data_IF_555229947967
#
_entry.id   IF_555229947967
#
_cell.length_a   1.000
_cell.length_b   1.000
_cell.length_c   1.000
_cell.angle_alpha   90.00
_cell.angle_beta   90.00
_cell.angle_gamma   90.00
#
_symmetry.space_group_name_H-M   'P 1'
#
loop_
_entity.id
_entity.type
_entity.pdbx_description
1 polymer ?
#
# COMPACT_ATOMS: atom_id res chain seq x y z
N UNK A 1 -11.98 -19.00 -3.14
CA UNK A 1 -10.29 -19.38 -2.88
C UNK A 1 -9.91 -20.63 -3.50
N UNK A 2 -8.52 -20.57 -3.77
CA UNK A 2 -8.22 -21.94 -4.80
C UNK A 2 -7.69 -23.22 -3.53
N UNK A 3 -8.32 -24.20 -3.91
CA UNK A 3 -7.98 -25.50 -3.06
C UNK A 3 -6.58 -25.90 -2.94
N UNK A 4 -5.28 -25.55 -2.58
CA UNK A 4 -3.97 -25.43 -2.29
C UNK A 4 -3.89 -26.34 -3.58
N UNK A 5 -3.66 -25.11 -4.44
CA UNK A 5 -3.01 -25.24 -5.32
C UNK A 5 -1.49 -24.94 -5.52
N UNK A 6 -0.44 -25.95 -6.38
CA UNK A 6 0.85 -25.09 -6.21
C UNK A 6 1.09 -23.63 -7.10
N UNK A 7 2.30 -23.04 -6.59
CA UNK A 7 2.77 -21.96 -7.75
C UNK A 7 2.63 -21.74 -9.30
N UNK A 8 2.95 -22.92 -9.69
CA UNK A 8 3.39 -22.79 -10.85
C UNK A 8 1.78 -22.75 -11.50
N UNK A 9 0.71 -23.92 -10.61
CA UNK A 9 -0.64 -23.53 -11.21
C UNK A 9 -1.35 -22.26 -10.91
N UNK A 10 -0.93 -21.73 -10.08
CA UNK A 10 -1.50 -20.30 -9.92
C UNK A 10 -0.93 -19.18 -11.02
N UNK A 11 0.41 -19.08 -10.86
CA UNK A 11 0.96 -18.57 -12.01
C UNK A 11 0.56 -18.78 -13.48
N UNK A 12 0.17 -19.85 -14.05
CA UNK A 12 -0.27 -20.03 -14.68
C UNK A 12 -1.64 -19.57 -15.41
N UNK A 13 -2.18 -19.81 -14.15
CA UNK A 13 -3.90 -19.48 -14.24
C UNK A 13 -3.77 -18.10 -14.72
N UNK A 14 -3.39 -17.70 -14.15
CA UNK A 14 -3.08 -15.39 -14.58
C UNK A 14 -2.55 -15.42 -15.47
N UNK A 15 -1.41 -16.14 -16.03
CA UNK A 15 -1.07 -16.04 -17.46
C UNK A 15 -1.96 -16.00 -19.01
N UNK A 16 -3.15 -17.19 -18.34
CA UNK A 16 -4.27 -17.77 -19.32
C UNK A 16 -5.01 -16.49 -19.33
N UNK A 17 -6.03 -16.22 -17.76
CA UNK A 17 -6.72 -15.38 -18.20
C UNK A 17 -5.91 -14.03 -18.57
N UNK A 18 -4.89 -13.52 -18.69
CA UNK A 18 -4.50 -12.50 -19.05
C UNK A 18 -4.22 -12.59 -20.09
N UNK A 19 -4.11 -13.67 -21.25
CA UNK A 19 -3.65 -14.22 -22.71
C UNK A 19 -5.50 -14.49 -22.90
N UNK A 20 -6.15 -14.79 -22.60
CA UNK A 20 -7.70 -14.95 -22.84
C UNK A 20 -8.07 -13.75 -23.08
N UNK A 21 -8.36 -12.54 -22.20
CA UNK A 21 -8.52 -11.03 -21.66
C UNK A 21 -8.02 -10.56 -23.33
N UNK A 22 -7.21 -10.70 -23.77
CA UNK A 22 -6.63 -9.77 -24.62
C UNK A 22 -7.70 -9.96 -26.22
N UNK A 23 -8.65 -10.49 -26.43
CA UNK A 23 -9.55 -10.54 -27.70
C UNK A 23 -10.94 -9.50 -27.05
N UNK A 24 -10.52 -9.49 -25.63
CA UNK A 24 -12.01 -8.56 -25.03
C UNK A 24 -11.44 -6.74 -25.36
N UNK A 25 -9.79 -6.89 -25.04
CA UNK A 25 -9.07 -5.65 -25.18
C UNK A 25 -8.98 -4.96 -26.79
N UNK A 26 -8.74 -5.72 -27.57
CA UNK A 26 -8.65 -5.86 -28.69
C UNK A 26 -10.30 -5.39 -29.34
N UNK A 27 -11.47 -5.84 -29.01
CA UNK A 27 -12.73 -5.43 -29.18
C UNK A 27 -12.92 -4.55 -29.14
N UNK A 28 -12.89 -4.02 -27.39
CA UNK A 28 -12.55 -2.36 -26.92
C UNK A 28 -11.96 -1.91 -27.95
N UNK A 29 -10.62 -2.03 -28.25
CA UNK A 29 -9.91 -1.15 -28.81
C UNK A 29 -9.91 -0.74 -30.45
N UNK A 30 -10.91 -1.73 -30.99
CA UNK A 30 -11.63 -1.88 -32.39
C UNK A 30 -12.93 -0.71 -32.42
N UNK A 31 -13.64 -1.20 -30.91
CA UNK A 31 -14.92 0.09 -30.99
C UNK A 31 -14.57 1.10 -30.95
N UNK A 32 -13.61 1.17 -29.69
CA UNK A 32 -13.31 2.73 -29.55
C UNK A 32 -12.32 3.54 -31.02
N UNK A 33 -11.77 2.82 -31.89
CA UNK A 33 -11.45 3.20 -33.08
C UNK A 33 -12.35 3.74 -34.02
N UNK A 34 -14.03 3.34 -33.83
CA UNK A 34 -15.15 3.38 -34.78
C UNK A 34 -15.76 4.51 -34.44
N UNK A 35 -15.62 5.13 -32.61
CA UNK A 35 -16.56 5.74 -31.86
C UNK A 35 -16.29 6.19 -30.93
N UNK A 36 -15.01 6.33 -30.48
CA UNK A 36 -14.17 6.85 -29.51
C UNK A 36 -14.51 8.70 -29.46
N UNK A 37 -15.17 9.05 -28.23
CA UNK A 37 -14.96 10.24 -28.38
C UNK A 37 -13.08 11.08 -28.11
N UNK A 38 -13.20 12.23 -28.75
CA UNK A 38 -11.90 13.14 -28.69
C UNK A 38 -11.03 12.90 -27.49
N UNK A 39 -10.00 12.53 -26.95
CA UNK A 39 -9.51 12.00 -25.84
C UNK A 39 -9.22 13.78 -25.56
N UNK A 40 -9.58 13.89 -24.28
CA UNK A 40 -8.90 15.49 -23.31
C UNK A 40 -7.70 15.56 -23.96
N UNK A 41 -7.67 16.84 -24.01
CA UNK A 41 -6.55 17.95 -24.16
C UNK A 41 -5.70 18.03 -23.03
N UNK A 42 -5.54 17.19 -22.14
CA UNK A 42 -4.65 17.00 -20.62
C UNK A 42 -3.16 16.95 -21.06
N UNK A 43 -2.42 17.41 -20.35
CA UNK A 43 -1.02 17.96 -19.88
C UNK A 43 -0.89 17.12 -18.67
N UNK A 44 0.55 16.64 -18.14
CA UNK A 44 0.74 16.59 -16.59
C UNK A 44 1.49 17.84 -16.02
N UNK A 45 1.09 18.22 -15.10
CA UNK A 45 1.58 19.39 -14.26
C UNK A 45 3.41 19.65 -14.40
N UNK A 46 3.55 20.81 -15.00
CA UNK A 46 5.56 20.54 -14.94
C UNK A 46 5.73 20.50 -13.86
N UNK A 47 7.16 19.60 -13.63
CA UNK A 47 7.65 19.55 -12.32
C UNK A 47 8.76 20.67 -12.41
N UNK A 48 8.43 21.50 -10.81
CA UNK A 48 9.23 22.44 -10.70
C UNK A 48 10.44 21.86 -10.04
N UNK A 49 11.43 21.96 -11.14
CA UNK A 49 13.19 21.69 -10.23
C UNK A 49 13.45 22.48 -9.48
N UNK A 50 13.11 23.72 -9.50
CA UNK A 50 13.70 24.77 -8.42
C UNK A 50 13.28 24.13 -6.99
N UNK A 51 11.77 23.86 -7.05
CA UNK A 51 11.39 23.23 -5.45
C UNK A 51 11.74 22.10 -5.54
N UNK A 52 11.67 21.22 -6.38
CA UNK A 52 12.92 20.25 -6.33
C UNK A 52 13.99 19.61 -5.70
N UNK A 53 14.98 21.01 -5.97
CA UNK A 53 16.20 20.95 -5.71
C UNK A 53 16.60 21.35 -4.26
N UNK A 54 15.68 22.41 -3.97
CA UNK A 54 15.28 23.27 -2.18
C UNK A 54 14.73 22.18 -1.29
N UNK A 55 13.86 21.40 -1.52
CA UNK A 55 13.51 20.09 -1.25
C UNK A 55 14.34 19.13 -0.84
N UNK A 56 15.11 18.56 -1.76
CA UNK A 56 16.15 18.01 -1.70
C UNK A 56 17.52 18.19 -0.71
N UNK A 57 17.50 19.47 -0.68
CA UNK A 57 18.65 20.05 -0.60
C UNK A 57 18.45 20.27 1.54
N UNK A 58 17.70 20.56 1.76
CA UNK A 58 17.04 20.28 3.18
C UNK A 58 16.40 19.29 3.57
N UNK A 59 16.12 18.05 3.01
CA UNK A 59 15.10 16.89 3.32
C UNK A 59 16.06 15.84 3.22
N UNK A 60 16.87 15.99 1.95
CA UNK A 60 17.30 14.44 1.71
C UNK A 60 17.90 13.50 3.03
N UNK A 61 19.24 14.25 3.88
CA UNK A 61 19.74 13.84 4.75
C UNK A 61 18.57 13.48 6.02
N UNK A 62 18.39 14.34 6.45
CA UNK A 62 17.18 14.12 7.27
C UNK A 62 15.90 13.12 7.23
N UNK A 63 15.51 13.03 6.17
CA UNK A 63 15.18 12.01 5.30
C UNK A 63 15.57 10.59 5.55
N UNK A 64 16.27 10.32 5.20
CA UNK A 64 17.59 9.16 5.25
C UNK A 64 17.94 8.45 6.55
N UNK A 65 17.99 9.59 7.63
CA UNK A 65 18.42 9.03 8.66
C UNK A 65 17.05 9.01 9.71
N UNK A 66 15.80 9.49 9.25
CA UNK A 66 14.41 8.94 9.40
C UNK A 66 14.04 7.87 9.29
N UNK A 67 14.50 7.39 8.15
CA UNK A 67 14.27 6.46 7.48
C UNK A 67 15.08 4.70 8.33
N UNK A 68 16.07 5.17 9.22
CA UNK A 68 16.88 3.98 9.45
C UNK A 68 16.46 4.22 11.01
N UNK A 69 15.58 4.77 11.64
CA UNK A 69 14.54 4.37 12.72
C UNK A 69 13.65 3.35 12.18
N UNK A 70 14.44 2.28 13.20
CA UNK A 70 13.56 0.90 13.69
C UNK A 70 12.09 0.76 13.86
N UNK A 71 11.86 1.94 14.83
CA UNK A 71 10.37 1.73 15.82
C UNK A 71 9.53 2.89 15.01
N UNK A 72 8.69 2.14 14.46
CA UNK A 72 7.52 2.65 13.61
C UNK A 72 7.22 3.98 14.11
N UNK A 73 6.49 4.09 15.38
CA UNK A 73 5.80 5.20 16.13
C UNK A 73 6.99 6.69 15.68
N UNK A 74 8.49 6.32 16.60
CA UNK A 74 9.40 7.25 16.43
C UNK A 74 9.87 7.54 14.90
N UNK A 75 9.87 6.98 13.93
CA UNK A 75 10.04 6.87 12.61
C UNK A 75 9.21 7.35 11.79
N UNK A 76 8.13 7.61 12.30
CA UNK A 76 6.79 8.06 12.16
C UNK A 76 6.93 9.82 12.36
N UNK A 77 6.95 9.57 13.53
CA UNK A 77 6.79 10.86 13.98
C UNK A 77 8.22 12.04 13.50
N UNK A 78 9.06 11.10 13.64
CA UNK A 78 10.55 12.17 12.77
C UNK A 78 10.40 12.47 11.33
N UNK A 79 10.08 11.60 10.48
CA UNK A 79 9.54 12.04 9.17
C UNK A 79 8.64 13.37 8.82
N UNK A 80 7.33 13.04 9.50
CA UNK A 80 6.25 13.70 9.72
C UNK A 80 6.68 14.68 9.70
N UNK A 81 7.47 15.01 11.06
CA UNK A 81 7.73 16.33 11.29
C UNK A 81 8.99 17.40 11.08
N UNK A 82 9.30 16.46 10.72
CA UNK A 82 10.65 17.15 9.32
C UNK A 82 10.06 17.36 8.53
N UNK A 83 8.48 16.74 7.10
CA UNK A 83 8.16 16.79 6.37
C UNK A 83 7.43 18.32 6.53
N UNK A 84 6.60 18.46 7.47
CA UNK A 84 5.54 19.91 7.96
C UNK A 84 6.66 20.65 8.38
N UNK A 85 8.23 20.96 9.24
CA UNK A 85 8.53 21.74 8.85
C UNK A 85 9.56 22.13 7.70
N UNK A 86 9.22 21.29 6.77
CA UNK A 86 10.08 21.52 5.49
C UNK A 86 8.88 22.32 4.49
N UNK A 87 7.94 21.90 4.89
CA UNK A 87 6.52 22.66 4.08
C UNK A 87 6.66 23.50 4.38
N UNK A 88 6.51 24.06 5.87
CA UNK A 88 6.33 25.42 6.08
C UNK A 88 7.27 26.32 5.80
N UNK A 89 8.44 25.76 6.16
CA UNK A 89 9.51 26.99 5.24
C UNK A 89 9.35 26.99 4.35
N UNK A 90 9.58 26.17 3.13
CA UNK A 90 9.70 26.34 1.78
C UNK A 90 8.02 27.48 1.55
N UNK A 91 6.83 26.95 1.90
CA UNK A 91 5.41 27.90 1.73
C UNK A 91 5.61 29.19 2.55
N UNK A 92 6.55 29.76 3.07
CA UNK A 92 6.59 30.80 3.65
C UNK A 92 7.76 31.70 3.38
N UNK A 93 8.63 31.03 2.10
CA UNK A 93 8.98 32.17 1.52
C UNK A 93 8.55 33.10 0.84
N UNK A 94 8.44 34.36 1.07
CA UNK A 94 7.96 35.89 -0.56
C UNK A 94 8.65 35.33 -1.19
N UNK A 95 9.59 35.03 -1.63
CA UNK A 95 10.27 34.95 -2.92
C UNK A 95 9.48 34.02 -3.95
N UNK A 96 9.17 33.07 -3.67
CA UNK A 96 8.58 31.98 -4.68
C UNK A 96 6.82 31.79 -4.02
N UNK A 97 5.74 31.07 -4.90
CA UNK A 97 4.64 30.95 -5.10
C UNK A 97 4.81 29.26 -4.44
N UNK A 98 5.17 28.92 -4.15
CA UNK A 98 5.02 27.33 -3.60
C UNK A 98 3.99 27.06 -2.68
N UNK A 99 3.01 25.99 -2.92
CA UNK A 99 2.17 25.88 -1.96
C UNK A 99 2.36 24.88 -1.09
N UNK A 100 1.80 24.27 -0.09
CA UNK A 100 2.36 23.52 0.86
C UNK A 100 1.96 22.26 0.29
N UNK A 101 1.05 22.02 -0.24
CA UNK A 101 0.79 20.63 -1.25
C UNK A 101 1.82 20.62 -2.26
N UNK A 102 2.39 21.40 -3.18
CA UNK A 102 2.85 21.15 -4.17
C UNK A 102 4.85 20.56 -3.29
N UNK A 103 4.92 21.73 -2.12
CA UNK A 103 6.13 21.11 -1.20
C UNK A 103 6.27 19.39 -0.72
N UNK A 104 4.61 19.17 -0.25
CA UNK A 104 4.27 17.87 0.21
C UNK A 104 4.60 16.74 -1.02
N UNK A 105 3.91 17.01 -1.94
CA UNK A 105 4.39 16.12 -3.54
C UNK A 105 5.73 16.05 -3.55
N UNK A 106 6.33 16.35 -3.64
CA UNK A 106 8.36 16.85 -3.74
C UNK A 106 8.96 15.96 -3.07
N UNK A 107 8.23 15.99 -1.77
CA UNK A 107 8.48 15.11 -0.14
C UNK A 107 8.54 13.72 -0.38
N UNK A 108 7.04 13.89 -0.59
CA UNK A 108 6.79 12.18 -1.05
C UNK A 108 7.64 11.54 -2.00
N UNK A 109 8.19 12.28 -3.22
CA UNK A 109 8.64 11.82 -3.83
C UNK A 109 9.70 11.26 -3.76
N UNK A 110 10.85 12.25 -3.11
CA UNK A 110 11.84 11.75 -2.39
C UNK A 110 12.23 10.87 -1.19
N UNK A 111 11.06 10.87 -0.49
CA UNK A 111 10.61 9.38 0.70
C UNK A 111 10.85 8.36 -0.16
N UNK A 112 10.00 8.38 -1.32
CA UNK A 112 9.81 7.05 -2.40
C UNK A 112 11.03 6.71 -2.99
N UNK A 113 11.80 7.72 -3.34
CA UNK A 113 13.35 7.63 -4.39
C UNK A 113 14.09 7.27 -2.78
N UNK A 114 14.25 7.84 -1.56
CA UNK A 114 15.10 7.05 -0.44
C UNK A 114 14.65 5.97 -0.35
N UNK A 115 13.78 4.99 -0.20
CA UNK A 115 13.29 3.89 0.33
C UNK A 115 13.60 2.59 -0.39
N UNK A 116 13.06 2.96 -1.65
CA UNK A 116 13.41 2.53 -3.13
C UNK A 116 14.57 2.25 -3.42
N UNK A 117 15.89 3.44 -3.28
CA UNK A 117 16.90 3.44 -3.65
C UNK A 117 17.30 2.72 -2.86
N UNK A 118 17.60 3.02 -1.18
CA UNK A 118 18.46 1.80 -0.45
C UNK A 118 18.16 0.41 -0.70
N UNK A 119 16.76 -0.42 -0.56
CA UNK A 119 16.97 -1.41 -1.23
C UNK A 119 17.75 -1.74 -2.46
N UNK A 120 17.17 -1.24 -3.48
CA UNK A 120 17.94 -1.47 -4.86
C UNK A 120 19.22 -1.38 -4.78
N UNK A 121 20.05 -0.74 -4.09
CA UNK A 121 21.47 -0.73 -3.51
C UNK A 121 21.69 -1.58 -2.78
N UNK A 122 20.86 -3.20 -2.25
CA UNK A 122 21.81 -3.90 -1.46
C UNK A 122 21.33 -3.60 -0.14
N UNK A 123 21.26 -2.49 0.80
CA UNK A 123 20.94 -1.95 1.88
C UNK A 123 20.10 -2.93 2.36
N UNK A 124 20.26 -2.85 3.91
CA UNK A 124 19.02 -3.49 4.64
C UNK A 124 17.36 -2.16 4.73
N UNK A 125 16.61 -2.88 4.94
CA UNK A 125 14.94 -2.33 4.75
C UNK A 125 15.33 -1.13 5.91
N UNK A 126 13.97 -0.60 6.03
CA UNK A 126 13.85 0.65 7.06
C UNK A 126 14.16 -0.39 8.62
N UNK A 127 13.61 -1.18 9.03
CA UNK A 127 13.70 -2.55 10.32
C UNK A 127 14.91 -2.87 9.99
N UNK A 128 15.58 -2.59 9.39
CA UNK A 128 17.18 -3.50 9.41
C UNK A 128 16.98 -4.97 8.82
N UNK A 129 15.75 -5.50 8.35
CA UNK A 129 16.05 -6.65 7.53
C UNK A 129 16.46 -6.70 6.14
N UNK A 130 17.04 -8.22 5.65
CA UNK A 130 16.74 -8.61 4.51
C UNK A 130 15.55 -8.34 3.32
N UNK A 131 15.61 -9.07 2.41
CA UNK A 131 14.29 -8.79 1.45
C UNK A 131 13.57 -10.07 1.63
N UNK A 132 13.97 -11.45 2.18
CA UNK A 132 13.74 -12.28 2.45
C UNK A 132 12.84 -12.84 3.64
N UNK A 133 13.77 -12.21 4.65
CA UNK A 133 13.41 -12.54 6.60
C UNK A 133 11.88 -11.99 6.95
N UNK A 134 11.24 -13.12 7.04
CA UNK A 134 9.86 -12.20 7.82
C UNK A 134 10.28 -11.70 9.07
N UNK A 135 9.37 -10.82 9.62
CA UNK A 135 9.47 -10.21 11.29
C UNK A 135 9.04 -11.39 12.35
N UNK A 136 9.56 -11.33 13.19
CA UNK A 136 9.06 -12.04 14.36
C UNK A 136 7.90 -12.37 14.89
N UNK A 137 7.32 -13.36 14.79
CA UNK A 137 5.53 -14.02 15.10
C UNK A 137 5.83 -14.70 16.51
N UNK A 138 5.22 -14.22 17.16
CA UNK A 138 4.42 -14.54 18.27
C UNK A 138 3.03 -15.47 18.19
N UNK A 139 2.82 -16.42 18.90
CA UNK A 139 1.37 -17.23 18.49
C UNK A 139 0.58 -17.25 19.71
N UNK A 140 -0.65 -16.84 20.06
CA UNK A 140 -1.23 -17.02 21.56
C UNK A 140 -2.74 -17.55 21.43
N UNK A 141 -3.26 -18.77 22.07
CA UNK A 141 -4.37 -19.29 21.87
C UNK A 141 -5.22 -19.16 23.37
N UNK A 142 -6.64 -19.12 23.41
CA UNK A 142 -6.98 -19.04 24.33
C UNK A 142 -7.06 -17.91 25.06
N UNK A 143 -7.00 -16.60 24.37
CA UNK A 143 -6.75 -15.77 24.68
C UNK A 143 -7.57 -14.89 25.93
N UNK A 144 -8.89 -14.91 25.11
CA UNK A 144 -10.37 -14.82 25.83
C UNK A 144 -11.11 -15.86 26.50
N UNK A 145 -11.72 -15.66 27.62
CA UNK A 145 -12.41 -16.41 28.68
C UNK A 145 -13.85 -17.13 28.38
N UNK A 146 -14.15 -16.51 27.33
CA UNK A 146 -15.68 -16.41 26.77
C UNK A 146 -16.10 -16.74 25.03
N UNK A 147 -14.76 -16.70 24.86
CA UNK A 147 -15.09 -16.81 23.53
C UNK A 147 -15.43 -18.46 22.95
N UNK A 148 -15.95 -18.91 21.64
CA UNK A 148 -15.59 -20.77 21.99
C UNK A 148 -14.19 -20.84 21.14
N UNK A 149 -13.71 -19.96 20.21
CA UNK A 149 -11.90 -20.06 20.32
C UNK A 149 -11.92 -18.28 20.02
N UNK A 150 -10.39 -18.34 20.87
CA UNK A 150 -9.48 -17.13 20.48
C UNK A 150 -8.24 -17.18 20.06
N UNK A 151 -7.47 -16.21 19.10
CA UNK A 151 -6.44 -16.56 18.73
C UNK A 151 -5.81 -14.81 18.99
N UNK A 152 -4.62 -14.21 19.09
CA UNK A 152 -3.56 -13.42 19.04
C UNK A 152 -2.58 -13.71 18.40
N UNK A 153 -2.47 -13.18 17.52
CA UNK A 153 -1.70 -13.66 16.01
C UNK A 153 -0.66 -11.82 16.17
N UNK A 154 0.74 -12.17 16.44
CA UNK A 154 1.15 -11.08 16.23
C UNK A 154 2.67 -11.22 14.98
N UNK A 155 2.65 -10.57 14.13
CA UNK A 155 4.06 -10.68 13.49
C UNK A 155 4.96 -9.07 12.91
N UNK A 156 6.15 -8.63 14.02
CA UNK A 156 6.38 -7.52 14.08
C UNK A 156 5.39 -6.61 14.63
N UNK A 157 5.50 -5.27 14.06
CA UNK A 157 4.13 -4.34 15.05
C UNK A 157 2.60 -4.93 14.52
N UNK A 158 2.24 -5.59 13.23
CA UNK A 158 0.91 -6.12 13.35
C UNK A 158 0.59 -7.05 14.18
N UNK A 159 -0.46 -6.60 14.95
CA UNK A 159 -1.05 -7.86 15.55
C UNK A 159 -2.74 -7.64 15.30
N UNK A 160 -3.05 -8.93 14.98
CA UNK A 160 -4.46 -9.45 15.19
C UNK A 160 -5.31 -10.16 15.95
N UNK A 161 -6.34 -9.84 16.67
CA UNK A 161 -7.38 -10.59 18.05
C UNK A 161 -7.94 -11.09 16.94
N UNK A 162 -8.29 -12.80 16.80
CA UNK A 162 -8.91 -13.16 16.50
C UNK A 162 -9.97 -14.23 16.77
N UNK A 163 -11.60 -14.13 16.66
CA UNK A 163 -12.44 -15.14 17.35
C UNK A 163 -13.08 -15.74 16.37
N UNK A 164 -13.54 -16.78 16.98
CA UNK A 164 -14.29 -17.60 16.73
C UNK A 164 -15.37 -17.59 17.30
N UNK A 165 -17.28 -17.99 16.81
CA UNK A 165 -18.27 -18.30 17.65
C UNK A 165 -18.96 -19.05 16.59
N UNK A 166 -19.30 -19.94 17.38
CA UNK A 166 -19.98 -21.34 16.89
C UNK A 166 -21.71 -20.94 16.81
N UNK A 167 -22.14 -21.45 15.80
CA UNK A 167 -23.97 -21.18 15.74
C UNK A 167 -24.78 -22.11 15.35
N UNK A 168 -26.38 -22.03 15.08
CA UNK A 168 -26.76 -23.03 14.16
C UNK A 168 -27.65 -22.66 13.12
N UNK A 169 -27.94 -23.33 12.18
CA UNK A 169 -28.48 -22.79 10.71
C UNK A 169 -29.32 -21.77 11.00
N UNK A 170 -29.67 -20.81 11.99
CA UNK A 170 -30.54 -20.35 12.59
C UNK A 170 -29.58 -18.50 12.65
N UNK A 171 -28.06 -18.59 12.69
CA UNK A 171 -27.28 -17.89 12.57
C UNK A 171 -26.64 -17.82 11.21
N UNK A 172 -26.53 -18.64 10.50
CA UNK A 172 -26.33 -18.24 8.90
C UNK A 172 -26.69 -17.16 8.28
N UNK A 173 -25.89 -16.27 7.42
CA UNK A 173 -26.17 -14.92 6.95
C UNK A 173 -26.79 -15.52 5.18
N UNK A 174 -28.53 -14.74 5.35
CA UNK A 174 -29.32 -15.22 4.36
C UNK A 174 -28.65 -13.90 2.93
N UNK A 175 -27.71 -14.19 1.57
CA UNK A 175 -27.60 -13.15 0.78
C UNK A 175 -28.48 -13.29 -0.01
N UNK A 176 -29.23 -12.00 -0.18
CA UNK A 176 -29.91 -11.30 -1.21
C UNK A 176 -29.32 -11.08 -2.59
N UNK A 177 -28.76 -11.76 -3.58
CA UNK A 177 -28.32 -11.47 -4.59
C UNK A 177 -28.76 -11.54 -6.17
N UNK A 178 -28.36 -10.93 -7.18
CA UNK A 178 -29.28 -11.16 -8.32
C UNK A 178 -29.28 -12.40 -9.06
N UNK A 179 -28.79 -13.62 -8.68
CA UNK A 179 -28.54 -14.47 -8.75
C UNK A 179 -29.92 -15.57 -8.35
N UNK A 180 -29.98 -15.15 -7.01
CA UNK A 180 -31.35 -15.72 -6.19
C UNK A 180 -30.44 -15.27 -4.79
N UNK A 181 -31.56 -16.08 -3.75
CA UNK A 181 -31.10 -15.98 -2.15
C UNK A 181 -30.26 -17.66 -1.92
N UNK A 182 -29.49 -17.14 -1.15
CA UNK A 182 -28.90 -17.80 -0.52
C UNK A 182 -28.08 -17.99 0.58
N UNK A 183 -27.75 -19.39 1.40
CA UNK A 183 -27.21 -18.83 2.86
C UNK A 183 -25.60 -19.41 2.89
N UNK A 184 -25.39 -18.11 3.63
CA UNK A 184 -23.84 -18.69 4.05
C UNK A 184 -23.28 -19.03 5.48
N UNK A 185 -22.72 -20.22 5.61
CA UNK A 185 -22.34 -20.44 6.99
C UNK A 185 -20.97 -20.29 7.60
N UNK A 186 -20.11 -19.48 6.88
CA UNK A 186 -19.00 -18.87 7.04
C UNK A 186 -18.75 -17.26 6.73
N UNK A 187 -18.77 -16.40 7.87
CA UNK A 187 -18.62 -14.82 7.97
C UNK A 187 -17.28 -14.69 7.82
#
# INVERSE_FOLDING_TARGET
EAKELGEDIMLGAVLFGHQQMQVVIDAIQELASATAKPRWDWEPKPVDEKLTQQVKELAEQRLREGYQIQDKLERRETVTGTCQEIAAQLSSLETEEWTENQVFRVLEMLEKKIVRGTIIAGNARIDGRDTRTVRPITIRTKVLPRTHGSALFTRGETQAIVVTTLGTERDAQIIDALEGEYKENFL
#
